data_IF_554453520711
#
_entry.id   IF_554453520711
#
_cell.length_a   1.000
_cell.length_b   1.000
_cell.length_c   1.000
_cell.angle_alpha   90.00
_cell.angle_beta   90.00
_cell.angle_gamma   90.00
#
_symmetry.space_group_name_H-M   'P 1'
#
loop_
_entity.id
_entity.type
_entity.pdbx_description
1 polymer ?
#
# COMPACT_ATOMS: atom_id res chain seq x y z
N UNK A 1 -9.66 37.53 -5.03
CA UNK A 1 -10.66 37.27 -3.93
C UNK A 1 -11.85 35.93 -4.38
N UNK A 2 -11.45 34.82 -4.39
CA UNK A 2 -12.27 33.35 -5.03
C UNK A 2 -12.97 33.03 -3.97
N UNK A 3 -13.56 33.15 -3.41
CA UNK A 3 -15.01 32.09 -2.78
C UNK A 3 -14.70 30.77 -3.01
N UNK A 4 -14.47 29.73 -1.68
CA UNK A 4 -14.66 28.36 -2.16
C UNK A 4 -16.14 28.19 -1.84
N UNK A 5 -16.62 27.17 -2.84
CA UNK A 5 -18.22 26.49 -2.65
C UNK A 5 -17.77 25.91 -1.31
N UNK A 6 -19.10 26.81 -0.70
CA UNK A 6 -18.89 26.04 0.77
C UNK A 6 -19.95 24.36 0.67
N UNK A 7 -19.51 23.38 1.36
CA UNK A 7 -20.20 22.45 1.85
C UNK A 7 -21.58 22.58 2.39
N UNK A 8 -22.39 22.91 1.42
CA UNK A 8 -24.03 22.84 1.99
C UNK A 8 -24.40 21.39 1.83
N UNK A 9 -24.63 20.56 2.66
CA UNK A 9 -25.36 19.22 2.77
C UNK A 9 -25.00 18.16 3.66
N UNK A 10 -24.51 18.86 4.90
CA UNK A 10 -24.37 17.28 6.06
C UNK A 10 -25.60 17.64 6.25
N UNK A 11 -25.84 16.57 6.62
CA UNK A 11 -27.15 16.06 7.40
C UNK A 11 -26.95 16.73 8.65
N UNK A 12 -27.87 16.96 9.63
CA UNK A 12 -27.38 17.06 10.48
C UNK A 12 -27.00 15.79 11.57
N UNK A 13 -26.03 15.89 12.95
CA UNK A 13 -25.57 14.68 13.07
C UNK A 13 -27.22 13.87 13.60
N UNK A 14 -27.53 12.28 13.66
CA UNK A 14 -28.40 11.55 14.13
C UNK A 14 -28.58 12.28 15.55
N UNK A 15 -29.80 12.25 16.06
CA UNK A 15 -29.94 12.43 17.24
C UNK A 15 -29.15 11.95 18.56
N UNK A 16 -28.48 10.56 18.31
CA UNK A 16 -27.60 10.07 19.07
C UNK A 16 -26.37 10.73 19.66
N UNK A 17 -26.05 11.42 18.48
CA UNK A 17 -24.68 12.45 18.97
C UNK A 17 -24.96 13.84 19.35
N UNK A 18 -26.07 13.90 19.66
CA UNK A 18 -26.71 14.97 20.57
C UNK A 18 -26.53 14.77 22.00
N UNK A 19 -25.67 15.60 22.88
CA UNK A 19 -25.63 15.44 24.54
C UNK A 19 -26.37 14.95 25.29
N UNK A 20 -26.20 13.76 26.00
CA UNK A 20 -26.98 13.50 26.89
C UNK A 20 -28.15 14.39 27.88
N UNK A 21 -29.19 14.39 27.81
CA UNK A 21 -29.89 15.18 28.43
C UNK A 21 -29.32 15.38 29.89
N UNK A 22 -29.07 17.43 29.92
CA UNK A 22 -29.16 17.74 30.71
C UNK A 22 -29.73 17.50 32.01
N UNK A 23 -29.57 17.03 33.06
CA UNK A 23 -30.83 16.48 34.45
C UNK A 23 -31.84 15.24 34.41
N UNK A 24 -31.66 14.99 35.13
CA UNK A 24 -32.40 14.20 36.27
C UNK A 24 -31.62 13.94 36.89
N UNK A 25 -31.48 15.43 38.06
CA UNK A 25 -31.42 15.19 39.54
C UNK A 25 -32.59 14.43 39.97
N UNK A 26 -32.10 13.15 40.68
CA UNK A 26 -33.11 12.35 41.44
C UNK A 26 -33.09 11.02 40.82
N UNK A 27 -31.93 10.11 41.39
CA UNK A 27 -32.16 9.18 41.89
C UNK A 27 -30.93 9.19 43.24
N UNK A 28 -31.20 9.02 43.99
CA UNK A 28 -29.96 8.65 45.07
C UNK A 28 -29.69 6.81 45.18
N UNK A 29 -29.13 6.22 43.85
CA UNK A 29 -28.57 5.40 43.25
C UNK A 29 -26.87 5.09 43.72
N UNK A 30 -26.56 4.88 44.83
CA UNK A 30 -25.26 4.68 44.89
C UNK A 30 -24.09 4.58 44.05
N UNK A 31 -23.40 5.76 44.38
CA UNK A 31 -22.36 5.48 43.02
C UNK A 31 -21.44 4.32 42.86
N UNK A 32 -21.57 4.07 41.75
CA UNK A 32 -20.16 2.86 41.51
C UNK A 32 -19.10 3.40 42.49
N UNK A 33 -18.70 2.32 42.78
CA UNK A 33 -17.64 2.45 44.22
C UNK A 33 -16.65 2.57 42.87
N UNK A 34 -15.28 3.83 43.57
CA UNK A 34 -14.35 4.07 43.23
C UNK A 34 -13.53 2.98 42.93
N UNK A 35 -12.96 2.62 41.78
CA UNK A 35 -12.18 1.89 41.55
C UNK A 35 -10.54 1.32 42.74
N UNK A 36 -10.45 0.76 43.34
CA UNK A 36 -9.69 0.28 44.70
C UNK A 36 -7.91 0.65 44.13
N UNK A 37 -7.86 1.83 44.43
CA UNK A 37 -6.00 1.70 43.91
C UNK A 37 -5.31 0.29 43.57
N UNK A 38 -4.87 0.34 42.32
CA UNK A 38 -4.17 -0.78 41.42
C UNK A 38 -4.96 -1.31 40.79
N UNK A 39 -6.28 -1.04 40.69
CA UNK A 39 -7.38 -2.06 40.06
C UNK A 39 -7.03 -1.48 38.05
N UNK A 40 -6.92 -2.22 37.13
CA UNK A 40 -7.13 -2.38 35.63
C UNK A 40 -8.54 -2.26 35.75
N UNK A 41 -9.58 -2.36 36.13
CA UNK A 41 -10.95 -2.12 35.51
C UNK A 41 -11.45 -0.61 35.84
N UNK A 42 -11.93 -0.07 34.74
CA UNK A 42 -12.29 1.06 34.82
C UNK A 42 -13.58 1.12 34.77
N UNK A 43 -14.75 2.18 35.47
CA UNK A 43 -15.57 2.18 34.88
C UNK A 43 -15.82 2.78 33.38
N UNK A 44 -17.19 1.94 32.54
CA UNK A 44 -17.11 2.63 31.15
C UNK A 44 -17.41 4.48 30.88
N UNK A 45 -17.71 5.19 32.08
CA UNK A 45 -18.02 6.20 31.91
C UNK A 45 -16.53 6.69 31.83
N UNK A 46 -15.76 6.28 32.78
CA UNK A 46 -14.30 7.30 32.93
C UNK A 46 -12.93 6.12 31.54
N UNK A 47 -13.35 4.78 31.14
CA UNK A 47 -12.97 4.90 29.90
C UNK A 47 -13.43 5.39 28.42
N UNK A 48 -14.35 5.99 28.11
CA UNK A 48 -14.74 6.59 27.23
C UNK A 48 -14.65 8.01 27.29
N UNK A 49 -14.74 8.67 28.09
CA UNK A 49 -13.91 10.45 28.38
C UNK A 49 -12.74 10.32 28.53
N UNK A 50 -11.56 9.17 28.45
CA UNK A 50 -10.25 9.32 27.83
C UNK A 50 -10.29 8.85 26.46
N UNK A 51 -11.83 8.84 25.95
CA UNK A 51 -11.15 8.69 24.34
C UNK A 51 -10.29 9.61 23.59
N UNK A 52 -9.49 9.84 22.96
CA UNK A 52 -8.70 11.02 21.93
C UNK A 52 -9.00 10.44 20.57
N UNK A 53 -9.64 10.89 19.65
CA UNK A 53 -9.90 10.84 18.27
C UNK A 53 -8.65 10.23 17.37
N UNK A 54 -8.37 9.45 16.48
CA UNK A 54 -7.15 8.94 15.99
C UNK A 54 -6.77 10.42 14.94
N UNK A 55 -5.20 10.05 15.55
CA UNK A 55 -4.52 11.47 14.35
C UNK A 55 -4.12 10.42 12.85
N UNK A 56 -4.21 10.99 11.76
CA UNK A 56 -4.51 10.69 10.71
C UNK A 56 -2.51 11.13 10.29
N UNK A 57 -2.17 10.11 9.79
CA UNK A 57 -0.35 9.92 9.20
C UNK A 57 -0.82 10.68 7.67
N UNK A 58 -1.65 9.48 7.30
CA UNK A 58 -1.97 9.61 6.03
C UNK A 58 -3.79 9.97 5.56
N UNK A 59 -3.87 11.22 5.61
CA UNK A 59 -5.63 11.26 5.56
C UNK A 59 -6.18 9.99 5.18
N UNK A 60 -7.27 9.49 5.52
CA UNK A 60 -8.28 8.43 5.93
C UNK A 60 -7.66 6.86 5.71
N UNK A 61 -5.96 6.67 5.35
CA UNK A 61 -6.01 5.75 5.27
C UNK A 61 -4.76 5.17 6.50
N UNK A 62 -4.08 5.82 6.97
CA UNK A 62 -2.85 5.72 8.23
C UNK A 62 -3.10 6.50 8.96
N UNK A 63 -3.57 5.21 10.41
CA UNK A 63 -3.87 6.45 11.87
C UNK A 63 -2.22 5.58 12.17
N UNK A 64 -1.77 7.04 13.36
CA UNK A 64 -0.80 7.17 14.44
C UNK A 64 -1.11 5.86 15.56
N UNK A 65 0.05 5.15 16.21
CA UNK A 65 -0.29 4.05 16.85
C UNK A 65 -0.95 2.73 16.45
N UNK A 66 -1.01 2.89 15.14
CA UNK A 66 -1.52 1.37 14.56
C UNK A 66 -0.23 0.57 13.81
N UNK A 67 -0.51 -0.32 13.31
CA UNK A 67 -0.06 -1.83 13.18
C UNK A 67 -0.48 -2.04 11.45
N UNK A 68 0.13 -2.04 10.43
CA UNK A 68 -0.29 -2.32 9.27
C UNK A 68 0.44 -3.13 8.70
N UNK A 69 0.05 -4.06 7.65
CA UNK A 69 1.13 -4.20 6.51
C UNK A 69 0.37 -3.77 4.77
N UNK A 70 1.08 -4.05 4.08
CA UNK A 70 1.28 -3.70 2.50
C UNK A 70 1.99 -4.72 1.97
N UNK A 71 0.49 -5.89 1.33
CA UNK A 71 1.42 -6.71 0.99
C UNK A 71 0.75 -6.95 -0.49
N UNK A 72 1.51 -7.37 -1.08
CA UNK A 72 1.80 -7.32 -3.06
C UNK A 72 2.96 -8.30 -3.60
N UNK A 73 2.46 -8.91 -4.57
CA UNK A 73 3.51 -9.57 -5.23
C UNK A 73 4.83 -9.31 -5.94
N UNK A 74 5.54 -9.39 -6.20
CA UNK A 74 7.26 -9.12 -6.55
C UNK A 74 6.85 -7.85 -7.66
N UNK A 75 7.63 -7.24 -8.01
CA UNK A 75 7.44 -5.97 -8.74
C UNK A 75 6.28 -5.12 -8.76
N UNK A 76 5.28 -5.35 -7.91
CA UNK A 76 4.28 -4.99 -7.99
C UNK A 76 4.01 -3.45 -7.22
N UNK A 77 5.36 -3.23 -6.79
CA UNK A 77 5.62 -1.28 -6.59
C UNK A 77 5.46 -1.10 -4.92
N UNK A 78 5.69 -2.18 -4.32
CA UNK A 78 5.63 -2.14 -2.38
C UNK A 78 6.64 -1.14 -1.82
N UNK A 79 7.88 -1.06 -2.60
CA UNK A 79 9.46 -0.73 -1.88
C UNK A 79 9.05 0.98 -2.54
N UNK A 80 8.83 0.97 -3.83
CA UNK A 80 8.66 2.11 -4.42
C UNK A 80 7.14 3.13 -3.82
N UNK A 81 6.48 2.47 -3.81
CA UNK A 81 4.73 3.68 -3.38
C UNK A 81 5.50 3.57 -1.79
N UNK A 82 5.87 2.75 -1.00
CA UNK A 82 6.14 3.15 0.50
C UNK A 82 7.20 4.07 0.91
N UNK A 83 8.08 4.10 0.01
CA UNK A 83 9.66 4.92 -0.03
C UNK A 83 8.96 6.51 -0.52
N UNK A 84 8.13 6.52 -1.46
CA UNK A 84 7.33 7.62 -1.93
C UNK A 84 6.54 8.30 -0.61
N UNK A 85 5.32 7.27 -0.52
CA UNK A 85 4.69 7.55 1.53
C UNK A 85 5.55 8.11 2.44
N UNK A 86 6.34 7.56 2.46
CA UNK A 86 7.36 7.95 3.61
C UNK A 86 8.22 9.09 3.18
N UNK A 87 8.38 9.52 1.91
CA UNK A 87 9.00 10.49 2.09
C UNK A 87 7.68 11.94 2.05
N UNK A 88 7.17 11.61 1.48
CA UNK A 88 5.76 12.79 1.45
C UNK A 88 5.68 12.85 3.01
N UNK A 89 5.45 12.06 3.62
CA UNK A 89 5.02 12.19 5.52
C UNK A 89 6.42 12.58 6.08
N UNK A 90 7.44 12.46 5.28
CA UNK A 90 8.53 13.68 6.91
C UNK A 90 8.79 14.46 5.84
N UNK A 91 8.75 14.55 5.06
CA UNK A 91 8.65 16.24 4.23
C UNK A 91 7.63 17.08 4.84
N UNK A 92 6.69 16.65 5.05
CA UNK A 92 5.13 17.22 5.44
C UNK A 92 4.53 17.33 4.21
N UNK A 93 4.37 16.97 2.90
CA UNK A 93 3.59 17.19 1.22
C UNK A 93 2.61 16.12 1.68
N UNK A 94 1.56 16.37 0.65
CA UNK A 94 0.15 15.45 -0.04
C UNK A 94 1.11 14.61 -0.45
N UNK A 95 0.01 13.86 -0.30
CA UNK A 95 0.12 12.09 -1.47
C UNK A 95 -1.55 12.55 -2.41
N UNK A 96 -0.91 12.92 -3.57
CA UNK A 96 -2.02 13.12 -4.41
C UNK A 96 -2.42 14.51 -4.07
N UNK A 97 -4.18 14.01 -3.19
CA UNK A 97 -4.57 15.34 -3.00
C UNK A 97 -5.38 14.70 -1.26
N UNK A 98 -4.17 13.62 -0.85
CA UNK A 98 -4.59 13.48 0.84
C UNK A 98 -3.68 14.07 1.79
N UNK A 99 -3.97 15.00 2.76
CA UNK A 99 -3.07 15.28 3.44
C UNK A 99 -2.24 14.19 4.28
N UNK A 100 -1.34 14.91 4.54
CA UNK A 100 -0.01 14.14 5.56
C UNK A 100 -0.12 14.63 6.82
N UNK A 101 -0.18 14.10 7.75
CA UNK A 101 0.69 14.75 9.20
C UNK A 101 2.35 14.59 8.92
N UNK A 102 2.71 15.46 9.08
CA UNK A 102 4.57 15.74 9.03
C UNK A 102 5.44 14.65 9.95
N UNK A 103 5.71 14.23 10.06
CA UNK A 103 6.71 13.64 10.84
C UNK A 103 7.89 12.68 10.59
N UNK A 104 8.58 12.70 11.21
CA UNK A 104 10.22 11.84 11.00
C UNK A 104 9.52 9.95 10.92
N UNK A 105 10.14 10.04 9.81
CA UNK A 105 10.31 8.12 9.61
C UNK A 105 11.63 7.62 9.13
N UNK A 106 10.80 6.22 9.94
CA UNK A 106 12.69 5.62 9.85
C UNK A 106 12.08 4.08 8.97
N UNK A 107 12.86 4.00 7.95
CA UNK A 107 12.89 3.22 6.91
C UNK A 107 13.68 1.87 7.50
N UNK A 108 13.34 0.96 7.12
CA UNK A 108 13.96 -0.29 7.91
C UNK A 108 14.18 -0.95 6.27
N UNK A 109 15.65 -0.74 5.79
CA UNK A 109 15.97 -1.57 4.56
C UNK A 109 16.45 -2.48 4.14
N UNK A 110 16.02 -3.98 4.63
CA UNK A 110 16.13 -5.24 5.26
C UNK A 110 16.22 -5.70 3.94
N UNK A 111 15.64 -5.79 2.71
CA UNK A 111 15.89 -6.90 1.65
C UNK A 111 16.95 -6.05 0.39
N UNK A 112 16.86 -4.26 0.37
CA UNK A 112 17.90 -4.54 -0.90
C UNK A 112 18.24 -2.78 -0.38
N UNK A 113 19.34 -2.55 0.38
CA UNK A 113 19.74 -1.26 1.20
C UNK A 113 20.00 0.07 -0.05
N UNK A 114 20.95 -1.10 -1.28
CA UNK A 114 21.48 -0.37 -2.52
C UNK A 114 20.29 0.20 -3.27
N UNK A 115 19.81 -0.41 -3.71
CA UNK A 115 18.47 -0.19 -4.17
C UNK A 115 17.93 1.14 -3.53
N UNK A 116 17.16 1.20 -2.54
CA UNK A 116 16.25 2.01 -1.80
C UNK A 116 17.02 3.57 -1.67
N UNK A 117 18.80 3.21 -1.59
CA UNK A 117 19.62 4.19 -1.90
C UNK A 117 19.05 5.13 -3.18
N UNK A 118 19.64 4.57 -4.26
CA UNK A 118 19.13 4.46 -5.65
C UNK A 118 17.76 5.00 -5.80
N UNK A 119 16.97 4.63 -4.93
CA UNK A 119 15.80 5.48 -4.85
C UNK A 119 14.99 6.58 -4.59
N UNK A 120 15.70 6.52 -3.22
CA UNK A 120 16.18 7.68 -2.60
C UNK A 120 16.22 9.24 -3.12
N UNK A 121 17.47 9.00 -4.05
CA UNK A 121 18.21 9.74 -5.38
C UNK A 121 17.21 10.43 -6.10
N UNK A 122 16.89 9.05 -6.70
CA UNK A 122 15.77 9.32 -7.56
C UNK A 122 14.49 10.25 -6.95
N UNK A 123 14.23 9.79 -5.61
CA UNK A 123 12.83 10.96 -4.92
C UNK A 123 13.05 12.23 -4.71
N UNK A 124 14.57 12.64 -4.39
CA UNK A 124 15.44 13.67 -3.52
C UNK A 124 15.28 14.65 -5.27
N UNK A 125 15.81 13.95 -6.26
CA UNK A 125 15.85 14.93 -7.44
C UNK A 125 14.43 14.84 -8.03
N UNK A 126 13.69 14.12 -8.10
CA UNK A 126 11.95 14.01 -9.15
C UNK A 126 11.28 15.02 -8.41
N UNK A 127 11.26 15.32 -7.17
CA UNK A 127 10.23 16.30 -6.02
C UNK A 127 10.93 17.12 -5.36
N UNK A 128 12.14 17.49 -5.39
CA UNK A 128 12.89 18.90 -5.23
C UNK A 128 13.00 18.16 -3.44
N UNK A 129 13.23 17.31 -2.89
CA UNK A 129 13.13 17.19 -1.64
C UNK A 129 14.89 17.13 -1.20
N UNK A 130 14.76 18.57 0.06
CA UNK A 130 16.39 18.71 0.57
C UNK A 130 16.64 17.74 0.77
N UNK A 131 18.57 16.84 0.77
CA UNK A 131 18.56 15.73 1.67
C UNK A 131 18.32 15.74 3.46
N UNK A 132 18.62 16.38 3.62
CA UNK A 132 18.11 16.47 5.51
C UNK A 132 16.54 16.44 5.55
N UNK A 133 15.79 16.13 4.77
CA UNK A 133 14.61 16.02 4.54
C UNK A 133 14.16 14.67 3.79
N UNK A 134 14.99 13.82 3.62
CA UNK A 134 14.52 12.28 3.53
C UNK A 134 14.56 11.40 4.91
N UNK A 135 13.97 10.64 4.86
CA UNK A 135 13.92 9.34 6.20
C UNK A 135 14.94 9.51 6.72
N UNK A 136 14.97 8.64 7.94
CA UNK A 136 16.25 8.29 8.29
C UNK A 136 15.94 6.84 8.31
N UNK A 137 17.19 5.76 7.67
CA UNK A 137 17.14 4.75 7.12
C UNK A 137 17.82 3.75 8.14
N UNK A 138 17.85 2.44 8.54
CA UNK A 138 18.71 1.17 9.26
C UNK A 138 18.92 0.57 7.91
N UNK A 139 19.33 0.31 7.67
CA UNK A 139 20.34 -0.36 6.51
C UNK A 139 20.69 -1.80 7.05
N UNK A 140 20.25 -2.85 5.98
CA UNK A 140 20.27 -4.17 6.35
C UNK A 140 18.97 -5.10 6.92
N UNK A 141 18.68 -6.17 6.94
CA UNK A 141 18.25 -7.09 7.41
C UNK A 141 18.44 -8.01 8.99
N UNK A 142 17.50 -8.07 9.85
CA UNK A 142 18.03 -8.80 10.54
C UNK A 142 16.80 -9.50 11.56
N UNK A 143 16.80 -10.72 12.43
CA UNK A 143 16.08 -10.80 13.12
C UNK A 143 15.56 -9.97 14.21
N UNK A 144 14.07 -9.46 14.09
CA UNK A 144 13.62 -8.20 15.40
C UNK A 144 13.18 -9.34 16.71
N UNK A 145 14.40 -9.90 17.20
CA UNK A 145 14.27 -10.76 18.53
C UNK A 145 13.99 -9.73 19.12
N UNK A 146 13.11 -10.14 20.68
CA UNK A 146 12.92 -9.17 21.71
C UNK A 146 14.34 -8.20 22.44
N UNK A 147 15.27 -9.36 22.21
CA UNK A 147 16.66 -8.57 22.62
C UNK A 147 16.65 -7.08 21.21
N UNK A 148 16.78 -7.52 20.14
CA UNK A 148 16.74 -6.30 18.99
C UNK A 148 15.99 -5.59 19.00
N UNK A 149 14.52 -5.64 19.37
CA UNK A 149 13.42 -4.66 19.58
C UNK A 149 13.92 -3.47 20.39
N UNK A 150 14.12 -4.09 21.89
CA UNK A 150 14.56 -3.55 23.10
C UNK A 150 15.69 -2.82 23.12
N UNK A 151 16.79 -3.21 21.75
CA UNK A 151 17.91 -2.41 21.32
C UNK A 151 18.13 -1.40 20.86
N UNK A 152 16.68 -1.52 19.75
CA UNK A 152 16.33 -0.43 18.57
C UNK A 152 15.84 0.40 19.19
N UNK A 153 14.72 0.26 20.08
CA UNK A 153 13.69 1.86 20.60
C UNK A 153 14.84 2.00 22.06
N UNK A 154 15.40 1.66 22.02
CA UNK A 154 16.84 2.58 23.23
C UNK A 154 17.70 3.37 22.50
N UNK A 155 18.23 2.47 21.25
CA UNK A 155 18.46 3.63 19.51
C UNK A 155 17.60 4.93 19.55
N UNK A 156 16.47 4.30 19.54
CA UNK A 156 15.79 5.65 18.71
C UNK A 156 15.47 6.40 19.91
N UNK A 157 15.60 6.05 21.07
CA UNK A 157 14.81 6.75 21.95
C UNK A 157 16.41 7.95 22.24
N UNK A 158 17.33 7.66 22.33
CA UNK A 158 19.03 8.15 22.29
C UNK A 158 18.64 9.35 21.24
N UNK A 159 18.32 9.17 19.90
CA UNK A 159 18.11 10.02 18.85
C UNK A 159 17.56 11.31 19.13
N UNK A 160 16.50 11.62 20.53
CA UNK A 160 15.64 12.12 20.73
C UNK A 160 14.61 12.98 20.04
N UNK A 161 14.21 12.04 18.58
CA UNK A 161 13.53 12.02 17.42
C UNK A 161 12.29 11.01 18.00
N UNK A 162 10.74 11.88 17.61
CA UNK A 162 9.82 11.10 17.63
C UNK A 162 9.29 10.42 16.13
N UNK A 163 9.45 9.30 15.94
CA UNK A 163 9.08 8.81 14.97
C UNK A 163 7.59 9.19 14.77
N UNK A 164 6.65 8.86 13.37
CA UNK A 164 5.82 8.88 13.32
C UNK A 164 4.94 8.08 12.38
N UNK A 165 6.19 7.53 11.89
CA UNK A 165 6.59 6.10 10.97
C UNK A 165 7.47 5.69 10.95
N UNK A 166 7.35 3.83 11.19
CA UNK A 166 8.33 2.96 10.51
C UNK A 166 8.06 1.90 9.35
N UNK A 167 8.41 1.72 8.72
CA UNK A 167 8.31 0.76 7.75
C UNK A 167 9.48 -0.01 7.39
N UNK A 168 9.15 -1.42 7.84
CA UNK A 168 9.46 -2.21 7.23
C UNK A 168 9.90 -3.06 5.84
N UNK A 169 10.81 -2.54 5.07
CA UNK A 169 11.06 -3.53 3.72
C UNK A 169 12.19 -4.51 3.81
N UNK A 170 11.76 -5.37 3.81
CA UNK A 170 10.30 -6.62 3.81
C UNK A 170 10.39 -7.07 5.22
N UNK A 171 9.02 -7.57 5.78
CA UNK A 171 8.82 -7.93 6.47
C UNK A 171 9.96 -9.24 7.20
N UNK A 172 9.60 -10.21 6.03
CA UNK A 172 11.06 -11.81 6.08
C UNK A 172 11.74 -11.35 6.24
N UNK A 173 12.44 -10.05 6.05
CA UNK A 173 14.14 -9.39 6.03
C UNK A 173 14.50 -9.50 7.71
N UNK A 174 12.86 -9.22 8.70
CA UNK A 174 13.36 -9.04 9.67
C UNK A 174 12.66 -10.05 10.87
N UNK A 175 12.23 -10.99 10.28
CA UNK A 175 11.56 -12.53 11.05
C UNK A 175 12.05 -13.21 11.83
N UNK A 176 11.62 -12.95 12.90
CA UNK A 176 12.65 -13.65 13.93
C UNK A 176 13.06 -15.30 14.33
N UNK A 177 11.39 -16.12 13.30
CA UNK A 177 11.79 -17.42 13.50
C UNK A 177 12.24 -18.10 11.87
N UNK A 178 12.40 -19.34 11.69
CA UNK A 178 12.85 -20.17 11.08
C UNK A 178 11.27 -20.44 9.69
N UNK A 179 9.98 -20.42 10.29
CA UNK A 179 8.83 -20.83 9.71
C UNK A 179 8.06 -19.29 9.75
N UNK A 180 7.88 -18.81 8.54
CA UNK A 180 6.97 -17.76 8.48
C UNK A 180 5.51 -18.07 8.53
N UNK A 181 5.04 -19.63 7.96
CA UNK A 181 3.99 -19.84 8.32
C UNK A 181 2.67 -20.35 9.13
N UNK A 182 3.98 -20.63 10.11
CA UNK A 182 3.89 -20.96 11.91
C UNK A 182 3.03 -19.88 12.39
N UNK A 183 1.78 -20.12 13.12
CA UNK A 183 0.74 -19.17 13.22
C UNK A 183 1.29 -18.74 14.50
N UNK A 184 2.36 -19.64 15.29
CA UNK A 184 2.52 -19.03 17.00
C UNK A 184 3.71 -18.56 16.50
N UNK A 185 4.98 -18.11 15.54
CA UNK A 185 6.05 -17.41 15.07
C UNK A 185 5.20 -16.22 14.71
N UNK A 186 4.28 -16.37 13.56
CA UNK A 186 3.80 -15.03 13.13
C UNK A 186 3.24 -14.11 14.20
N UNK A 187 2.25 -14.82 15.25
CA UNK A 187 1.56 -14.30 15.91
C UNK A 187 2.72 -13.61 16.93
N UNK A 188 4.04 -14.01 17.04
CA UNK A 188 4.71 -13.36 18.15
C UNK A 188 5.65 -12.54 17.68
N UNK A 189 5.55 -12.27 15.93
CA UNK A 189 6.32 -11.32 15.51
C UNK A 189 4.98 -10.54 15.08
N UNK A 190 4.05 -10.30 14.87
CA UNK A 190 3.20 -9.76 14.69
C UNK A 190 2.85 -8.67 16.14
N UNK A 191 3.31 -8.91 17.19
CA UNK A 191 3.30 -8.51 18.69
C UNK A 191 4.11 -7.91 18.32
N UNK A 192 5.45 -8.36 18.59
CA UNK A 192 6.29 -7.69 18.64
C UNK A 192 6.88 -6.25 17.62
N UNK A 193 5.77 -6.33 16.42
CA UNK A 193 6.09 -5.18 15.37
C UNK A 193 5.13 -4.34 16.46
N UNK A 194 4.13 -4.52 16.91
CA UNK A 194 2.73 -3.78 17.63
C UNK A 194 3.68 -3.14 18.82
N UNK A 195 4.83 -3.48 19.45
CA UNK A 195 5.09 -2.93 20.61
C UNK A 195 5.56 -1.66 20.04
N UNK A 196 6.19 -1.21 19.05
CA UNK A 196 6.89 -0.38 18.78
C UNK A 196 5.66 1.25 18.56
N UNK A 197 4.11 0.68 18.16
CA UNK A 197 3.28 1.62 18.26
C UNK A 197 3.05 2.25 19.55
N UNK A 198 3.39 1.59 20.50
CA UNK A 198 2.80 2.16 22.06
C UNK A 198 4.01 2.25 22.94
N UNK A 199 4.93 1.88 22.82
CA UNK A 199 6.16 1.76 23.85
C UNK A 199 7.31 2.23 22.92
N UNK A 200 7.47 3.28 21.59
CA UNK A 200 8.36 3.89 21.13
C UNK A 200 8.13 5.52 21.27
N UNK A 201 9.23 6.20 21.31
CA UNK A 201 9.22 7.66 21.12
C UNK A 201 8.20 8.22 20.08
N UNK A 202 7.00 8.95 19.88
CA UNK A 202 6.49 9.56 19.05
C UNK A 202 5.16 9.02 18.78
N UNK A 203 5.05 7.03 19.14
CA UNK A 203 3.95 6.44 18.89
C UNK A 203 3.79 5.81 17.46
N UNK A 204 4.75 5.88 17.08
CA UNK A 204 4.52 5.74 15.49
C UNK A 204 3.56 4.68 14.88
N UNK A 205 3.24 4.97 13.56
CA UNK A 205 2.21 4.12 12.77
C UNK A 205 3.53 2.69 12.55
N UNK A 206 3.10 1.42 12.40
CA UNK A 206 3.73 0.33 11.37
C UNK A 206 3.67 -0.12 10.53
N UNK A 207 4.57 0.02 9.74
CA UNK A 207 3.66 -0.52 8.28
C UNK A 207 5.10 -2.03 8.19
N UNK A 208 4.14 -2.68 7.45
CA UNK A 208 5.09 -4.15 7.36
C UNK A 208 5.02 -4.24 5.92
N UNK A 209 6.23 -4.51 5.35
CA UNK A 209 5.99 -4.43 4.02
C UNK A 209 5.87 -6.40 3.29
N UNK A 210 4.70 -6.80 3.32
CA UNK A 210 5.15 -8.24 3.11
C UNK A 210 4.90 -9.01 1.86
N UNK A 211 5.40 -10.11 2.02
CA UNK A 211 4.74 -10.98 0.46
C UNK A 211 3.69 -11.50 0.84
N UNK A 212 2.87 -11.73 -0.11
CA UNK A 212 1.75 -12.40 -0.30
C UNK A 212 1.62 -13.99 0.30
N UNK A 213 0.70 -14.76 0.84
CA UNK A 213 0.02 -16.43 0.50
C UNK A 213 0.71 -16.85 -0.64
N UNK A 214 1.18 -18.03 -0.54
CA UNK A 214 1.70 -19.02 -2.12
C UNK A 214 0.16 -18.87 -3.02
N UNK A 215 0.78 -18.62 -4.06
CA UNK A 215 -0.47 -18.81 -4.98
C UNK A 215 -1.33 -17.59 -5.43
N UNK A 216 -1.28 -16.54 -4.89
CA UNK A 216 -2.02 -15.38 -4.88
C UNK A 216 -1.77 -14.77 -6.52
N UNK A 217 -2.89 -14.83 -7.16
CA UNK A 217 -2.64 -14.24 -8.41
C UNK A 217 -3.79 -13.26 -8.53
N UNK A 218 -4.76 -12.92 -7.97
CA UNK A 218 -5.65 -12.05 -7.97
C UNK A 218 -5.72 -10.82 -6.49
N UNK A 219 -6.14 -9.41 -6.22
CA UNK A 219 -6.21 -8.70 -5.94
C UNK A 219 -6.80 -9.04 -4.53
N UNK A 220 -8.00 -10.11 -4.36
CA UNK A 220 -8.46 -10.65 -3.14
C UNK A 220 -7.64 -11.51 -2.30
N UNK A 221 -6.66 -11.83 -2.93
CA UNK A 221 -5.35 -13.12 -2.16
C UNK A 221 -4.48 -12.75 -1.33
N UNK A 222 -4.05 -10.72 -1.96
CA UNK A 222 -2.92 -10.33 -1.23
C UNK A 222 -3.32 -10.01 0.03
N UNK A 223 -3.03 -11.21 0.91
CA UNK A 223 -3.22 -11.58 2.32
C UNK A 223 -1.41 -11.34 2.33
N UNK A 224 -1.08 -10.89 3.81
CA UNK A 224 0.13 -11.33 4.33
C UNK A 224 0.63 -13.02 4.34
N UNK A 225 2.22 -13.50 4.41
CA UNK A 225 2.34 -14.46 4.95
C UNK A 225 2.38 -14.31 6.18
N UNK A 226 2.05 -15.64 7.03
CA UNK A 226 2.20 -15.70 8.65
C UNK A 226 0.24 -16.51 8.86
N UNK A 227 -0.19 -16.21 8.11
CA UNK A 227 -1.60 -17.09 8.18
C UNK A 227 -2.19 -16.28 9.20
N UNK A 228 -3.42 -16.51 9.36
CA UNK A 228 -4.43 -15.69 10.42
C UNK A 228 -4.22 -15.02 11.55
N UNK A 229 -2.58 -15.61 12.24
CA UNK A 229 -2.60 -15.12 13.32
C UNK A 229 -1.79 -13.83 13.02
N UNK A 230 -0.85 -13.37 12.20
CA UNK A 230 -0.18 -12.25 11.72
C UNK A 230 -1.31 -11.21 11.29
N UNK A 231 -2.21 -11.73 10.40
CA UNK A 231 -3.29 -10.91 9.83
C UNK A 231 -4.13 -10.31 11.38
N UNK A 232 -4.09 -11.14 12.37
CA UNK A 232 -4.74 -10.94 13.60
C UNK A 232 -4.20 -10.05 14.29
N UNK A 233 -3.09 -9.72 14.24
CA UNK A 233 -2.49 -8.55 15.06
C UNK A 233 -2.37 -6.90 14.60
N UNK A 234 -2.29 -7.03 13.41
CA UNK A 234 -2.68 -6.24 12.30
C UNK A 234 -4.07 -5.06 12.31
N UNK A 235 -4.09 -4.00 12.39
CA UNK A 235 -5.30 -2.72 12.27
C UNK A 235 -5.47 -2.84 10.97
N UNK A 236 -4.98 -2.86 9.81
CA UNK A 236 -5.64 -3.13 8.58
C UNK A 236 -4.23 -3.49 7.65
N UNK A 237 -4.90 -4.56 6.65
CA UNK A 237 -3.77 -4.65 5.40
C UNK A 237 -4.02 -4.13 4.34
N UNK A 238 -2.87 -3.06 3.94
CA UNK A 238 -2.92 -2.30 2.55
C UNK A 238 -2.86 -3.61 1.36
N UNK A 239 -2.90 -3.43 0.31
CA UNK A 239 -2.42 -4.43 -1.29
C UNK A 239 -1.90 -3.37 -1.87
N UNK A 240 -0.79 -4.01 -2.57
CA UNK A 240 -0.54 -3.22 -4.26
C UNK A 240 -0.81 -4.45 -5.04
N UNK A 241 -1.51 -3.92 -6.34
CA UNK A 241 -1.81 -4.77 -6.94
C UNK A 241 -1.65 -3.54 -8.46
N UNK A 242 -0.56 -4.17 -9.27
CA UNK A 242 -0.47 -3.78 -10.61
C UNK A 242 -0.43 -4.42 -11.45
N UNK A 243 -1.30 -3.59 -12.57
CA UNK A 243 -1.47 -4.07 -13.33
C UNK A 243 -1.01 -3.24 -14.50
N UNK A 244 -1.57 -2.29 -15.10
CA UNK A 244 -0.55 -0.99 -15.65
C UNK A 244 -0.57 0.32 -14.80
N UNK A 245 -1.04 0.53 -13.84
CA UNK A 245 -1.23 1.15 -12.87
C UNK A 245 -1.17 0.07 -11.54
N UNK A 246 0.00 0.84 -10.63
CA UNK A 246 0.16 0.21 -9.54
C UNK A 246 -0.71 0.65 -8.51
N UNK A 247 -1.97 0.34 -7.62
CA UNK A 247 -3.57 0.58 -7.15
C UNK A 247 -2.95 0.07 -5.79
N UNK A 248 -2.84 0.40 -4.96
CA UNK A 248 -3.15 0.38 -3.19
C UNK A 248 -4.93 0.47 -2.98
N UNK A 249 -5.13 -0.51 -1.86
CA UNK A 249 -6.45 -0.56 -1.49
C UNK A 249 -6.47 -1.34 -0.45
N UNK A 250 -7.14 -1.54 0.45
CA UNK A 250 -7.53 -2.16 1.25
C UNK A 250 -7.81 -4.07 1.24
N UNK A 251 -7.26 -4.48 1.49
CA UNK A 251 -7.34 -6.23 1.53
C UNK A 251 -7.26 -7.55 2.73
N UNK A 252 -8.67 -8.04 2.66
CA UNK A 252 -8.89 -8.47 3.86
C UNK A 252 -8.95 -8.25 5.27
N UNK A 253 -8.15 -7.08 5.89
CA UNK A 253 -8.45 -6.53 6.99
C UNK A 253 -8.27 -5.42 7.06
N UNK A 254 -9.83 -4.22 7.73
CA UNK A 254 -9.64 -3.25 8.10
C UNK A 254 -10.15 -2.53 9.48
N UNK A 255 -9.70 -1.72 9.82
CA UNK A 255 -9.91 -1.16 11.26
C UNK A 255 -10.17 0.47 10.99
N UNK A 256 -11.24 0.78 10.50
CA UNK A 256 -11.12 2.18 9.48
C UNK A 256 -12.15 2.58 8.56
N UNK A 257 -12.68 3.46 7.75
CA UNK A 257 -12.95 4.00 6.68
C UNK A 257 -12.41 3.61 5.64
N UNK A 258 -12.97 2.86 4.69
CA UNK A 258 -12.28 2.50 3.30
C UNK A 258 -12.32 3.96 2.71
N UNK A 259 -11.34 3.35 1.76
CA UNK A 259 -10.96 4.93 1.03
C UNK A 259 -11.04 4.50 -0.38
N UNK A 260 -11.15 5.49 -1.53
CA UNK A 260 -11.15 4.23 -3.15
C UNK A 260 -9.04 3.86 -3.13
N UNK A 261 -9.19 3.06 -3.99
CA UNK A 261 -7.95 2.80 -4.52
C UNK A 261 -7.11 3.81 -4.81
N UNK A 262 -5.68 4.27 -4.39
CA UNK A 262 -4.66 4.70 -5.13
C UNK A 262 -3.86 4.44 -6.08
N UNK A 263 -3.97 5.17 -7.27
CA UNK A 263 -3.13 4.94 -8.58
C UNK A 263 -1.88 5.57 -8.13
N UNK A 264 -1.24 4.89 -8.83
CA UNK A 264 0.45 5.14 -8.95
C UNK A 264 1.28 4.91 -10.03
N UNK A 265 2.08 5.35 -10.82
CA UNK A 265 2.88 5.32 -12.02
C UNK A 265 4.05 4.60 -10.95
N UNK A 266 4.81 3.32 -11.52
CA UNK A 266 5.88 3.13 -11.58
C UNK A 266 6.69 4.21 -13.12
N UNK A 267 7.72 4.61 -12.71
CA UNK A 267 8.30 5.55 -13.52
C UNK A 267 9.81 5.52 -13.23
N UNK A 268 10.55 5.18 -14.46
CA UNK A 268 12.22 5.45 -14.22
C UNK A 268 12.49 6.24 -14.08
N UNK A 269 13.74 6.84 -13.65
CA UNK A 269 14.47 8.39 -13.60
C UNK A 269 15.49 8.32 -13.75
N UNK A 270 16.65 9.33 -13.97
CA UNK A 270 17.37 8.92 -13.32
C UNK A 270 18.26 9.26 -12.22
N UNK A 271 18.79 8.45 -11.58
CA UNK A 271 19.50 9.44 -10.00
C UNK A 271 20.68 10.66 -10.30
N UNK A 272 21.25 10.60 -11.67
CA UNK A 272 22.03 11.70 -12.17
C UNK A 272 23.94 11.26 -11.62
N UNK A 273 23.94 10.13 -11.14
CA UNK A 273 25.16 9.54 -11.03
C UNK A 273 25.26 8.28 -12.50
N UNK A 274 26.67 7.99 -12.68
CA UNK A 274 26.62 7.46 -13.91
C UNK A 274 27.43 6.03 -13.44
N UNK A 275 27.08 4.99 -14.32
CA UNK A 275 28.08 3.79 -13.67
C UNK A 275 29.69 3.62 -14.37
N UNK A 276 30.01 2.98 -14.15
CA UNK A 276 31.86 2.67 -14.57
C UNK A 276 31.79 3.02 -16.29
N UNK A 277 31.29 2.64 -16.92
CA UNK A 277 31.09 3.01 -18.65
C UNK A 277 30.46 4.28 -18.84
N UNK A 278 30.00 5.31 -17.77
CA UNK A 278 29.60 6.60 -18.01
C UNK A 278 27.86 6.65 -18.48
N UNK A 279 27.40 5.35 -18.34
CA UNK A 279 26.28 5.45 -18.73
C UNK A 279 24.95 5.99 -17.59
N UNK A 280 23.94 6.50 -17.99
CA UNK A 280 23.00 7.34 -16.25
C UNK A 280 22.55 5.91 -15.79
N UNK A 281 22.75 5.84 -14.22
CA UNK A 281 22.20 5.11 -13.23
C UNK A 281 20.78 5.62 -13.17
N UNK A 282 19.59 4.61 -13.24
CA UNK A 282 17.99 4.88 -13.74
C UNK A 282 17.86 3.83 -12.55
N UNK A 283 16.76 4.41 -11.67
CA UNK A 283 15.86 3.86 -10.53
C UNK A 283 14.37 4.39 -10.83
N UNK A 284 13.80 3.14 -10.32
CA UNK A 284 12.18 3.32 -10.20
C UNK A 284 11.71 4.07 -8.86
N UNK A 285 10.97 5.33 -9.50
CA UNK A 285 10.35 5.94 -7.95
C UNK A 285 8.71 5.71 -8.61
N UNK A 286 7.39 6.17 -7.14
CA UNK A 286 6.38 5.75 -7.77
C UNK A 286 5.50 7.38 -7.42
N UNK A 287 5.08 7.28 -8.57
CA UNK A 287 4.04 8.87 -8.85
C UNK A 287 2.53 8.69 -8.26
N UNK A 288 2.18 9.72 -7.57
CA UNK A 288 0.48 9.13 -7.65
C UNK A 288 -0.50 10.38 -8.73
N UNK A 289 -1.13 9.21 -9.22
CA UNK A 289 -2.13 9.45 -10.11
C UNK A 289 -3.57 10.09 -10.19
N UNK A 290 -4.67 11.05 -9.91
CA UNK A 290 -5.34 11.71 -9.99
C UNK A 290 -6.43 10.70 -10.38
N UNK A 291 -7.85 10.57 -9.98
CA UNK A 291 -8.84 9.27 -9.82
C UNK A 291 -9.14 10.02 -11.35
N UNK A 292 -9.22 10.78 -12.33
CA UNK A 292 -9.60 10.94 -13.82
C UNK A 292 -8.08 9.78 -14.42
N UNK A 293 -7.20 10.27 -13.81
CA UNK A 293 -5.87 9.55 -14.67
C UNK A 293 -6.01 7.82 -14.08
N UNK A 294 -6.40 7.57 -13.72
CA UNK A 294 -6.58 6.12 -13.38
C UNK A 294 -7.65 5.56 -13.84
N UNK A 295 -8.58 6.61 -14.00
CA UNK A 295 -10.14 6.16 -14.70
C UNK A 295 -9.95 6.12 -16.17
N UNK A 296 -8.87 6.87 -16.52
CA UNK A 296 -8.83 6.65 -18.23
C UNK A 296 -7.84 5.81 -18.71
N UNK A 297 -7.22 5.77 -17.33
CA UNK A 297 -5.83 4.47 -17.53
C UNK A 297 -6.25 3.26 -17.81
N UNK A 298 -7.60 3.07 -16.53
CA UNK A 298 -8.39 2.00 -16.56
C UNK A 298 -9.55 1.58 -17.91
N UNK A 299 -9.76 2.75 -18.28
CA UNK A 299 -10.31 3.00 -19.89
C UNK A 299 -9.50 2.41 -20.77
N UNK A 300 -8.55 3.32 -21.15
CA UNK A 300 -7.41 2.61 -21.91
C UNK A 300 -6.93 1.23 -22.12
N UNK A 301 -7.14 0.59 -21.15
CA UNK A 301 -6.34 -0.86 -20.36
C UNK A 301 -7.99 -1.37 -21.14
N UNK A 302 -8.77 -1.52 -20.88
CA UNK A 302 -9.70 -2.24 -21.54
C UNK A 302 -9.80 -2.11 -23.06
N UNK A 303 -9.48 -0.81 -23.72
CA UNK A 303 -9.83 -0.76 -25.07
C UNK A 303 -8.63 -1.58 -25.70
N UNK A 304 -7.61 -1.31 -24.70
CA UNK A 304 -6.33 -2.66 -25.34
C UNK A 304 -6.57 -4.17 -25.41
N UNK A 305 -6.85 -4.23 -24.37
CA UNK A 305 -7.85 -5.99 -23.76
C UNK A 305 -8.84 -5.98 -24.83
N UNK A 306 -9.83 -5.23 -25.48
CA UNK A 306 -10.93 -5.55 -26.20
C UNK A 306 -10.31 -5.87 -27.40
N UNK A 307 -9.06 -5.39 -28.06
CA UNK A 307 -8.47 -5.05 -29.52
C UNK A 307 -7.52 -6.36 -29.17
N UNK A 308 -7.11 -7.20 -28.29
CA UNK A 308 -6.54 -8.01 -28.37
C UNK A 308 -7.42 -9.39 -28.67
N UNK A 309 -8.71 -8.97 -27.66
CA UNK A 309 -9.59 -10.08 -27.48
C UNK A 309 -10.44 -10.77 -28.73
N UNK A 310 -10.42 -9.32 -29.58
CA UNK A 310 -11.01 -9.60 -31.22
C UNK A 310 -9.96 -10.04 -31.97
N UNK A 311 -8.79 -9.49 -31.81
CA UNK A 311 -7.73 -10.08 -32.56
C UNK A 311 -7.16 -11.92 -32.26
N UNK A 312 -7.71 -12.21 -31.47
CA UNK A 312 -7.25 -13.68 -30.88
C UNK A 312 -8.67 -14.38 -31.39
N UNK A 313 -9.79 -13.94 -31.57
CA UNK A 313 -11.10 -14.01 -32.02
C UNK A 313 -10.90 -14.75 -33.47
N UNK A 314 -10.93 -13.30 -34.13
CA UNK A 314 -10.50 -13.43 -35.55
C UNK A 314 -9.67 -14.08 -36.53
N UNK A 315 -8.62 -14.02 -35.51
CA UNK A 315 -6.96 -14.43 -36.04
C UNK A 315 -6.32 -15.05 -35.01
N UNK A 316 -6.47 -16.45 -34.45
CA UNK A 316 -6.12 -17.27 -33.26
C UNK A 316 -4.72 -17.81 -33.42
N UNK A 317 -4.28 -17.62 -34.92
CA UNK A 317 -3.05 -18.13 -35.28
C UNK A 317 -1.92 -16.88 -35.18
N UNK A 318 -2.12 -15.46 -35.27
CA UNK A 318 -1.39 -14.46 -35.22
C UNK A 318 -0.64 -14.51 -33.71
N UNK A 319 1.01 -14.07 -34.33
CA UNK A 319 2.00 -13.37 -33.17
C UNK A 319 1.00 -12.45 -32.41
N UNK A 320 2.37 -11.79 -30.72
CA UNK A 320 1.97 -11.23 -30.55
C UNK A 320 2.78 -10.14 -31.56
N UNK A 321 3.39 -10.09 -32.52
CA UNK A 321 4.28 -8.91 -33.31
C UNK A 321 3.12 -8.37 -34.52
N UNK A 322 2.47 -9.55 -34.64
CA UNK A 322 1.04 -9.27 -35.79
C UNK A 322 -0.15 -8.64 -35.35
N UNK A 323 -0.49 -9.15 -34.25
CA UNK A 323 -1.24 -8.41 -33.51
C UNK A 323 -1.00 -6.70 -32.62
N UNK A 324 0.04 -6.84 -32.90
CA UNK A 324 0.47 -5.08 -32.18
C UNK A 324 0.84 -4.49 -33.79
N UNK A 325 1.31 -4.92 -34.72
CA UNK A 325 1.51 -3.79 -35.78
C UNK A 325 -0.05 -4.24 -36.32
N UNK A 326 -1.19 -4.74 -35.83
CA UNK A 326 -2.50 -4.46 -36.61
C UNK A 326 -3.11 -3.76 -35.81
N UNK A 327 -2.54 -3.33 -34.39
CA UNK A 327 -3.44 -2.61 -33.26
C UNK A 327 -2.46 -1.13 -33.20
N UNK A 328 -1.66 -0.96 -34.31
CA UNK A 328 -0.91 0.22 -34.33
C UNK A 328 0.30 0.47 -33.75
N UNK A 329 0.24 -0.43 -32.61
CA UNK A 329 1.57 -0.77 -31.45
C UNK A 329 2.82 -0.50 -31.88
N UNK A 330 3.40 0.13 -32.87
CA UNK A 330 4.67 0.23 -33.04
C UNK A 330 5.50 1.14 -32.94
N UNK A 331 6.89 1.20 -31.88
CA UNK A 331 8.13 1.97 -32.17
C UNK A 331 8.42 2.37 -33.31
N UNK A 332 7.92 3.69 -33.89
CA UNK A 332 8.11 4.18 -34.84
C UNK A 332 9.64 4.94 -35.40
N UNK A 333 10.10 5.25 -34.33
CA UNK A 333 11.81 5.57 -34.43
C UNK A 333 12.35 4.21 -35.11
N UNK A 334 12.03 2.45 -34.46
CA UNK A 334 12.47 1.35 -35.03
C UNK A 334 12.14 1.13 -35.82
N UNK A 335 10.68 1.06 -35.52
CA UNK A 335 9.82 0.48 -36.34
C UNK A 335 9.60 -1.50 -35.94
N UNK A 336 9.60 -1.21 -34.28
CA UNK A 336 9.30 -2.33 -33.63
C UNK A 336 7.84 -2.56 -33.36
N UNK A 337 7.20 -3.66 -33.18
CA UNK A 337 5.81 -3.49 -32.69
C UNK A 337 6.19 -4.33 -31.42
N UNK A 338 5.57 -3.01 -30.44
CA UNK A 338 5.48 -3.48 -29.02
C UNK A 338 4.76 -4.66 -28.15
N UNK A 339 5.28 -5.96 -28.43
CA UNK A 339 5.13 -7.17 -28.01
C UNK A 339 4.33 -7.48 -26.50
N UNK A 340 5.17 -5.84 -26.13
CA UNK A 340 4.74 -6.40 -24.50
C UNK A 340 3.34 -5.90 -24.18
N UNK A 341 3.21 -4.97 -24.85
CA UNK A 341 1.48 -4.47 -24.78
C UNK A 341 0.16 -5.64 -24.71
N UNK A 342 0.79 -6.58 -25.86
CA UNK A 342 -0.36 -7.73 -26.30
C UNK A 342 0.10 -9.07 -24.74
N UNK A 343 1.18 -8.94 -25.08
CA UNK A 343 1.93 -9.62 -23.95
C UNK A 343 0.86 -9.46 -22.60
N UNK A 344 0.34 -8.48 -22.11
CA UNK A 344 -0.07 -7.78 -20.83
C UNK A 344 -1.74 -8.23 -21.23
N UNK A 345 -1.86 -7.62 -22.00
CA UNK A 345 -3.55 -7.88 -22.50
C UNK A 345 -3.96 -9.32 -22.02
N UNK A 346 -2.92 -9.78 -22.98
CA UNK A 346 -3.21 -11.28 -22.71
C UNK A 346 -3.16 -12.42 -21.36
N UNK A 347 -2.47 -11.50 -20.88
CA UNK A 347 -2.20 -12.08 -19.40
C UNK A 347 -3.52 -11.57 -18.15
N UNK A 348 -3.51 -10.40 -18.54
CA UNK A 348 -5.07 -10.06 -18.17
C UNK A 348 -6.67 -10.60 -18.21
N UNK A 349 -6.22 -10.97 -19.68
CA UNK A 349 -7.70 -11.65 -20.05
C UNK A 349 -7.62 -13.18 -19.79
N UNK A 350 -6.14 -13.91 -19.43
CA UNK A 350 -5.98 -15.37 -19.10
C UNK A 350 -6.33 -15.16 -17.43
N UNK A 351 -5.84 -14.12 -16.82
CA UNK A 351 -6.04 -14.15 -15.54
C UNK A 351 -7.97 -13.33 -14.98
N UNK A 352 -8.61 -12.84 -15.77
CA UNK A 352 -10.27 -12.68 -15.79
C UNK A 352 -10.77 -14.05 -16.50
N UNK A 353 -10.02 -14.93 -17.59
CA UNK A 353 -10.70 -16.45 -17.39
C UNK A 353 -11.61 -15.71 -19.03
N UNK A 354 -10.95 -15.30 -19.86
CA UNK A 354 -11.61 -14.36 -20.76
C UNK A 354 -11.23 -15.05 -21.98
N UNK A 355 -9.54 -15.94 -21.90
CA UNK A 355 -9.20 -16.45 -22.82
C UNK A 355 -8.90 -18.05 -22.16
N UNK A 356 -8.37 -19.20 -22.54
CA UNK A 356 -7.70 -20.26 -22.25
C UNK A 356 -6.77 -21.00 -23.45
N UNK A 357 -5.94 -21.33 -22.77
CA UNK A 357 -5.21 -22.24 -23.54
C UNK A 357 -5.01 -24.16 -23.27
N UNK A 358 -5.35 -24.95 -24.49
CA UNK A 358 -5.78 -26.11 -23.87
C UNK A 358 -4.12 -26.81 -23.17
N UNK A 359 -3.03 -26.35 -24.15
CA UNK A 359 -1.72 -27.19 -23.44
C UNK A 359 -0.84 -25.14 -23.36
N UNK A 360 -0.16 -25.41 -23.01
CA UNK A 360 1.30 -24.14 -23.01
C UNK A 360 1.92 -24.40 -24.45
N UNK A 361 2.17 -23.05 -24.99
CA UNK A 361 2.60 -22.94 -26.53
C UNK A 361 0.99 -22.96 -27.49
N UNK A 362 0.23 -23.60 -27.20
CA UNK A 362 -1.26 -23.71 -27.79
C UNK A 362 -1.66 -22.16 -28.20
N UNK A 363 -2.26 -21.55 -29.50
CA UNK A 363 -2.91 -20.92 -29.83
C UNK A 363 -4.37 -20.22 -28.43
N UNK A 364 -4.40 -19.17 -27.95
CA UNK A 364 -5.43 -18.53 -27.00
C UNK A 364 -6.38 -18.48 -28.01
N UNK A 365 -7.20 -19.37 -27.30
CA UNK A 365 -8.83 -19.43 -27.47
C UNK A 365 -10.04 -18.79 -26.54
N UNK A 366 -11.61 -18.31 -26.83
CA UNK A 366 -11.55 -17.44 -25.68
C UNK A 366 -12.97 -18.26 -25.61
N UNK A 367 -13.34 -17.86 -24.02
CA UNK A 367 -14.06 -19.18 -23.37
C UNK A 367 -15.71 -18.21 -23.82
N UNK A 368 -16.60 -18.73 -23.03
CA UNK A 368 -18.08 -18.74 -23.31
C UNK A 368 -18.39 -17.06 -22.52
N UNK A 369 -17.06 -16.73 -21.90
CA UNK A 369 -17.20 -15.31 -20.99
C UNK A 369 -16.86 -14.39 -21.53
N UNK A 370 -15.58 -15.20 -22.39
CA UNK A 370 -14.93 -14.01 -23.29
C UNK A 370 -15.70 -13.54 -24.57
N UNK A 371 -16.42 -14.61 -25.45
CA UNK A 371 -17.41 -13.84 -26.26
C UNK A 371 -18.56 -13.09 -26.05
N UNK A 372 -19.08 -13.16 -24.54
CA UNK A 372 -19.90 -12.75 -23.89
C UNK A 372 -19.13 -11.06 -23.68
N UNK A 373 -18.46 -10.81 -23.44
CA UNK A 373 -17.41 -9.35 -23.66
C UNK A 373 -17.35 -8.93 -24.75
N UNK A 374 -16.99 -9.78 -25.82
CA UNK A 374 -17.12 -9.15 -26.90
C UNK A 374 -18.71 -8.39 -27.42
N UNK A 375 -19.49 -9.15 -27.15
CA UNK A 375 -20.63 -8.92 -27.69
C UNK A 375 -21.36 -7.88 -26.90
N UNK A 376 -20.85 -7.46 -25.78
CA UNK A 376 -22.06 -6.66 -24.76
C UNK A 376 -21.07 -5.02 -24.89
N UNK A 377 -19.70 -5.37 -25.72
CA UNK A 377 -19.09 -3.59 -26.11
C UNK A 377 -19.21 -3.48 -27.45
N UNK A 378 -20.26 -3.94 -28.14
CA UNK A 378 -20.40 -3.69 -29.34
C UNK A 378 -21.89 -2.86 -29.63
N UNK A 379 -21.47 -1.69 -29.72
CA UNK A 379 -23.21 -0.72 -29.61
C UNK A 379 -23.82 -0.77 -30.72
#
# INVERSE_FOLDING_TARGET
>A
MSERPGFTGLEEPADWIREPPRERQQNNGEGQPAPKPGTRILAGATFVTRHVPPVWLIDGIVQRSRLYACTSITGHGKTAVWLYNSCMVHAGRMIGQLDTFRGHVLYLAGENPADLEARMIGMAKTYNIPLDRLPFVLPGGFPLTEQEVDALKKEIAGLGIPFALIVGDTASSFFPGDDENSNVQAGTYGRTLRSFTMDCDGNPAVVALCHPIKGADRRSMLLPRGGGAFLNELDGNLANWSAMVTEMHWCGKIRGPDFAPLGYRLRPVPTGLADEKGRPEMTIIAEPMSEEAVADHAKQTRTNEDVVLRALRDHPEWSYAQIAREAGWVDFEVDKPERWRVQRAVTALASDKLIEQTRKGDPWTLTDKGEKALTKNNP
#
